data_IF_686531903783
#
_entry.id   IF_686531903783
#
_cell.length_a   1.000
_cell.length_b   1.000
_cell.length_c   1.000
_cell.angle_alpha   90.00
_cell.angle_beta   90.00
_cell.angle_gamma   90.00
#
_symmetry.space_group_name_H-M   'P 1'
#
loop_
_entity.id
_entity.type
_entity.pdbx_description
1 polymer ?
#
# COMPACT_ATOMS: atom_id res chain seq x y z
N UNK A 1 3.48 16.91 -31.84
CA UNK A 1 3.40 17.70 -32.27
C UNK A 1 2.12 18.96 -31.66
N UNK A 2 0.93 19.13 -31.38
CA UNK A 2 -0.10 19.92 -31.12
C UNK A 2 0.39 21.24 -29.81
N UNK A 3 0.97 20.04 -29.06
CA UNK A 3 1.78 21.02 -27.90
C UNK A 3 2.41 22.56 -28.21
N UNK A 4 3.65 22.15 -29.23
CA UNK A 4 4.57 22.76 -29.39
C UNK A 4 4.06 23.98 -30.58
N UNK A 5 3.02 23.39 -31.47
CA UNK A 5 1.98 24.54 -32.62
C UNK A 5 1.37 25.66 -31.07
N UNK A 6 0.85 24.87 -30.06
CA UNK A 6 0.04 26.19 -29.33
C UNK A 6 1.47 26.66 -29.02
N UNK A 7 2.04 26.19 -27.99
CA UNK A 7 2.91 26.92 -27.41
C UNK A 7 3.56 28.53 -28.39
N UNK A 8 3.97 27.94 -29.63
CA UNK A 8 3.65 28.87 -30.63
C UNK A 8 3.19 29.95 -31.62
N UNK A 9 2.09 29.63 -31.51
CA UNK A 9 0.79 30.47 -31.35
C UNK A 9 0.94 31.50 -30.56
N UNK A 10 1.11 30.45 -29.27
CA UNK A 10 0.42 31.89 -27.91
C UNK A 10 1.62 33.04 -27.74
N UNK A 11 2.94 32.50 -27.85
CA UNK A 11 4.02 34.00 -28.13
C UNK A 11 3.74 34.60 -29.14
N UNK A 12 3.88 34.23 -30.57
CA UNK A 12 3.14 35.03 -31.36
C UNK A 12 2.32 35.60 -31.63
N UNK A 13 1.04 35.61 -30.75
CA UNK A 13 -0.01 36.26 -30.11
C UNK A 13 0.06 37.06 -29.35
N UNK A 14 1.01 36.90 -28.05
CA UNK A 14 1.45 38.07 -26.88
C UNK A 14 2.74 39.04 -27.53
N UNK A 15 2.86 38.67 -29.04
CA UNK A 15 4.33 40.06 -29.63
C UNK A 15 5.25 39.00 -29.11
N UNK A 16 5.53 38.25 -28.37
CA UNK A 16 6.72 37.68 -27.60
C UNK A 16 7.35 37.08 -29.07
N UNK A 17 8.93 37.03 -29.18
CA UNK A 17 9.44 35.60 -29.77
C UNK A 17 9.72 34.50 -29.74
N UNK A 18 9.06 33.40 -30.72
CA UNK A 18 8.62 32.30 -30.50
C UNK A 18 10.35 31.62 -29.86
N UNK A 19 10.50 31.06 -28.83
CA UNK A 19 11.56 30.52 -28.31
C UNK A 19 11.72 28.78 -28.50
N UNK A 20 12.63 28.33 -28.97
CA UNK A 20 12.38 26.83 -28.52
C UNK A 20 12.47 26.39 -27.51
N UNK A 21 13.87 26.86 -26.91
CA UNK A 21 14.01 25.83 -25.48
C UNK A 21 12.62 26.55 -24.32
N UNK A 22 11.93 27.59 -24.43
CA UNK A 22 10.47 27.82 -23.72
C UNK A 22 9.43 26.60 -24.12
N UNK A 23 9.87 26.33 -25.48
CA UNK A 23 8.57 25.14 -25.67
C UNK A 23 8.84 24.23 -25.52
N UNK A 24 10.05 23.27 -25.32
CA UNK A 24 10.69 22.46 -25.03
C UNK A 24 10.68 22.20 -23.62
N UNK A 25 10.73 23.11 -22.81
CA UNK A 25 10.58 22.98 -21.13
C UNK A 25 9.16 23.06 -20.97
N UNK A 26 8.21 24.08 -21.48
CA UNK A 26 6.75 23.25 -21.86
C UNK A 26 6.23 22.29 -21.91
N UNK A 27 6.84 21.34 -22.61
CA UNK A 27 6.10 20.22 -23.02
C UNK A 27 7.10 19.25 -22.16
N UNK A 28 8.28 19.23 -21.54
CA UNK A 28 8.96 18.76 -20.63
C UNK A 28 8.04 18.63 -19.41
N UNK A 29 7.66 20.08 -19.18
CA UNK A 29 6.78 19.93 -18.03
C UNK A 29 5.15 19.04 -17.90
N UNK A 30 4.84 19.53 -19.33
CA UNK A 30 3.32 18.52 -19.15
C UNK A 30 3.87 17.03 -19.00
N UNK A 31 4.45 16.46 -19.94
CA UNK A 31 5.12 15.03 -20.14
C UNK A 31 5.21 14.79 -19.27
N UNK A 32 6.26 15.26 -17.95
CA UNK A 32 6.87 14.80 -16.68
C UNK A 32 5.73 14.53 -15.78
N UNK A 33 4.70 15.00 -15.75
CA UNK A 33 3.56 15.68 -14.89
C UNK A 33 2.81 14.17 -15.17
N UNK A 34 2.46 14.03 -16.56
CA UNK A 34 1.82 13.21 -17.14
C UNK A 34 2.39 11.77 -16.55
N UNK A 35 2.99 11.49 -17.05
CA UNK A 35 4.61 10.54 -16.29
C UNK A 35 4.27 10.63 -15.17
N UNK A 36 4.54 11.19 -13.92
CA UNK A 36 4.34 10.81 -12.74
C UNK A 36 2.85 10.48 -12.09
N UNK A 37 2.00 10.93 -12.87
CA UNK A 37 0.56 10.50 -12.60
C UNK A 37 0.02 9.20 -13.20
N UNK A 38 1.03 8.74 -14.15
CA UNK A 38 0.53 7.46 -14.61
C UNK A 38 1.48 6.28 -13.97
N UNK A 39 2.47 6.59 -13.36
CA UNK A 39 3.46 5.51 -12.69
C UNK A 39 2.95 5.83 -11.52
N UNK A 40 2.35 6.80 -10.99
CA UNK A 40 1.70 6.86 -9.37
C UNK A 40 0.43 5.73 -9.61
N UNK A 41 -0.53 5.73 -10.67
CA UNK A 41 -1.53 4.69 -11.06
C UNK A 41 -1.53 3.65 -11.02
N UNK A 42 0.15 3.48 -11.86
CA UNK A 42 0.35 1.84 -11.89
C UNK A 42 0.98 1.19 -10.70
N UNK A 43 1.70 1.92 -9.62
CA UNK A 43 2.34 1.86 -8.41
C UNK A 43 0.85 1.03 -7.71
N UNK A 44 -0.05 2.15 -7.72
CA UNK A 44 -1.44 1.63 -6.73
C UNK A 44 -1.80 0.26 -7.20
N UNK A 45 -2.33 0.16 -8.53
CA UNK A 45 -3.09 -1.05 -9.26
C UNK A 45 -2.27 -1.84 -9.39
N UNK A 46 -1.01 -2.10 -8.73
CA UNK A 46 -0.03 -3.13 -8.81
C UNK A 46 -0.08 -3.85 -7.74
N UNK A 47 0.21 -2.54 -6.81
CA UNK A 47 0.15 -3.03 -5.38
C UNK A 47 -1.50 -3.81 -4.78
N UNK A 48 -2.14 -3.06 -5.08
CA UNK A 48 -4.11 -3.58 -4.64
C UNK A 48 -4.02 -4.70 -5.83
N UNK A 49 -3.81 -5.46 -7.03
CA UNK A 49 -3.72 -6.88 -7.05
C UNK A 49 -2.61 -7.70 -6.53
N UNK A 50 -1.66 -7.31 -6.27
CA UNK A 50 -0.87 -8.01 -5.73
C UNK A 50 -0.97 -8.33 -4.45
N UNK A 51 -1.07 -7.50 -3.49
CA UNK A 51 -0.87 -7.20 -2.00
C UNK A 51 -2.60 -8.35 -1.62
N UNK A 52 -2.36 -9.32 -0.87
CA UNK A 52 -3.35 -9.49 -0.23
C UNK A 52 -3.32 -9.53 1.33
N UNK A 53 -4.05 -8.73 1.83
CA UNK A 53 -4.29 -7.97 3.11
C UNK A 53 -5.11 -9.12 3.88
N UNK A 54 -4.56 -9.30 5.38
CA UNK A 54 -3.16 -9.05 5.69
C UNK A 54 -2.53 -9.79 5.43
N UNK A 55 -1.15 -9.66 5.17
CA UNK A 55 -0.16 -10.25 4.66
C UNK A 55 0.36 -11.31 5.88
N UNK A 56 1.33 -12.33 5.59
CA UNK A 56 1.59 -13.53 6.85
C UNK A 56 2.86 -12.81 7.60
N UNK A 57 3.69 -11.84 6.71
CA UNK A 57 5.37 -11.48 7.40
C UNK A 57 4.95 -9.77 6.80
N UNK A 58 5.56 -8.61 7.78
CA UNK A 58 5.97 -7.83 7.16
C UNK A 58 6.69 -7.98 5.44
N UNK A 59 7.65 -8.51 5.49
CA UNK A 59 8.59 -8.61 4.46
C UNK A 59 7.57 -8.88 2.89
N UNK A 60 6.77 -10.09 3.15
CA UNK A 60 5.84 -10.21 1.65
C UNK A 60 4.95 -9.21 1.41
N UNK A 61 4.78 -8.07 2.27
CA UNK A 61 4.63 -6.66 1.50
C UNK A 61 5.47 -5.66 1.15
N UNK A 62 6.22 -5.90 2.03
CA UNK A 62 7.30 -5.24 1.34
C UNK A 62 8.02 -5.88 -0.06
N UNK A 63 8.49 -6.67 0.33
CA UNK A 63 8.80 -7.58 -1.44
C UNK A 63 7.89 -6.98 -2.43
N UNK A 64 6.63 -7.34 -2.33
CA UNK A 64 5.37 -6.73 -3.63
C UNK A 64 5.71 -5.45 -3.97
N UNK A 65 5.89 -4.61 -2.75
CA UNK A 65 6.13 -2.79 -2.90
C UNK A 65 7.69 -2.19 -3.46
N UNK A 66 8.76 -3.33 -3.51
CA UNK A 66 10.06 -2.86 -4.40
C UNK A 66 9.71 -3.45 -6.02
N UNK A 67 9.06 -4.62 -5.83
CA UNK A 67 8.62 -5.13 -7.37
C UNK A 67 8.07 -3.84 -8.37
N UNK A 68 6.71 -3.56 -7.31
CA UNK A 68 5.28 -2.43 -7.93
C UNK A 68 6.18 -0.76 -7.89
N UNK A 69 7.49 -0.71 -7.15
CA UNK A 69 7.98 0.73 -6.85
C UNK A 69 8.94 0.36 -8.25
N UNK A 70 9.73 -0.58 -8.51
CA UNK A 70 10.49 -0.58 -9.58
C UNK A 70 9.80 -0.71 -11.07
N UNK A 71 8.95 -1.18 -11.48
CA UNK A 71 8.18 -1.04 -12.36
C UNK A 71 7.23 0.38 -12.39
N UNK A 72 6.90 1.12 -11.50
CA UNK A 72 6.35 2.39 -11.58
C UNK A 72 7.62 2.83 -12.03
N UNK A 73 8.86 3.14 -11.62
CA UNK A 73 10.13 4.11 -11.79
C UNK A 73 10.20 3.79 -13.49
N UNK A 74 9.96 2.97 -14.09
CA UNK A 74 10.55 1.95 -15.63
C UNK A 74 9.20 2.94 -16.65
N UNK A 75 7.95 2.78 -15.71
CA UNK A 75 6.57 2.96 -16.75
C UNK A 75 7.05 4.78 -16.58
N UNK A 76 7.04 5.64 -15.78
CA UNK A 76 7.80 6.79 -15.37
C UNK A 76 9.06 7.74 -16.61
N UNK A 77 9.97 6.52 -16.98
CA UNK A 77 10.91 6.77 -17.70
C UNK A 77 10.72 6.59 -18.99
N UNK A 78 9.95 6.23 -19.69
CA UNK A 78 9.42 5.68 -20.57
C UNK A 78 8.80 6.53 -21.23
N UNK A 79 8.27 7.97 -20.18
CA UNK A 79 7.63 9.04 -21.10
C UNK A 79 8.26 10.39 -20.71
N UNK A 80 9.00 10.39 -19.13
CA UNK A 80 9.54 11.13 -18.84
C UNK A 80 11.07 12.01 -19.77
N UNK A 81 11.05 13.05 -19.85
CA UNK A 81 12.46 13.52 -20.30
C UNK A 81 12.31 15.18 -20.00
N UNK A 82 13.77 15.53 -20.03
CA UNK A 82 14.40 16.45 -19.41
C UNK A 82 13.81 17.03 -17.99
N UNK A 83 13.31 16.38 -17.16
CA UNK A 83 13.29 16.21 -15.69
C UNK A 83 14.85 16.91 -14.97
N UNK A 84 15.43 18.11 -15.31
CA UNK A 84 16.16 18.81 -14.64
C UNK A 84 16.48 18.90 -12.97
N UNK A 85 17.29 18.44 -12.41
CA UNK A 85 16.96 18.16 -11.08
C UNK A 85 16.37 17.21 -10.69
N UNK A 86 16.32 16.10 -11.37
CA UNK A 86 15.30 15.00 -10.98
C UNK A 86 13.61 15.39 -10.07
N UNK A 87 13.15 16.64 -10.30
CA UNK A 87 12.40 17.00 -9.19
C UNK A 87 11.01 15.79 -9.68
N UNK A 88 10.59 15.53 -10.90
CA UNK A 88 9.76 15.00 -10.84
C UNK A 88 9.65 13.17 -10.52
N UNK A 89 10.84 12.95 -10.72
CA UNK A 89 11.39 11.69 -10.09
C UNK A 89 10.87 11.42 -8.73
N UNK A 90 11.52 12.26 -8.02
CA UNK A 90 11.59 13.06 -6.20
C UNK A 90 9.91 12.95 -6.40
N UNK A 91 8.94 13.55 -6.56
CA UNK A 91 8.05 13.96 -6.40
C UNK A 91 7.15 12.36 -6.83
N UNK A 92 7.26 11.72 -7.47
CA UNK A 92 6.87 10.35 -7.53
C UNK A 92 7.07 9.16 -6.66
N UNK A 93 8.45 9.13 -5.90
CA UNK A 93 9.08 8.83 -5.07
C UNK A 93 8.41 8.85 -3.46
N UNK A 94 8.04 10.70 -3.59
CA UNK A 94 7.13 10.93 -2.67
C UNK A 94 5.62 10.01 -2.00
N UNK A 95 5.24 10.06 -3.59
CA UNK A 95 4.06 9.77 -3.86
C UNK A 95 3.95 8.34 -3.26
N UNK A 96 4.62 7.48 -4.00
CA UNK A 96 5.08 6.17 -3.46
C UNK A 96 4.84 5.78 -1.83
N UNK A 97 6.47 6.58 -1.58
CA UNK A 97 6.42 6.38 0.43
C UNK A 97 5.05 6.63 1.18
N UNK A 98 4.34 7.63 0.63
CA UNK A 98 2.69 8.16 1.08
C UNK A 98 2.19 6.48 0.93
N UNK A 99 1.87 6.41 -0.48
CA UNK A 99 0.84 5.06 -0.50
C UNK A 99 1.44 3.89 0.20
N UNK A 100 2.79 3.09 -0.10
CA UNK A 100 3.57 2.59 1.00
C UNK A 100 3.01 2.73 2.49
N UNK A 101 3.42 3.49 3.04
CA UNK A 101 2.47 4.15 4.13
C UNK A 101 0.91 3.41 4.52
N UNK A 102 0.21 3.77 3.68
CA UNK A 102 -1.49 3.52 4.01
C UNK A 102 -1.12 1.84 3.96
N UNK A 103 -0.78 1.51 3.11
CA UNK A 103 -0.95 -0.05 3.00
C UNK A 103 -0.32 -0.77 4.04
N UNK A 104 0.78 0.02 5.09
CA UNK A 104 1.24 -0.63 6.07
C UNK A 104 0.39 -0.86 6.94
N UNK A 105 -0.79 0.50 7.36
CA UNK A 105 -1.42 1.31 8.34
C UNK A 105 -2.60 0.05 8.30
N UNK A 106 -3.41 -0.29 6.79
CA UNK A 106 -4.51 -1.03 6.01
C UNK A 106 -3.96 -2.61 6.64
N UNK A 107 -2.82 -2.66 6.13
CA UNK A 107 -2.17 -4.12 6.74
C UNK A 107 -1.97 -4.47 8.24
N UNK A 108 -2.03 -3.61 9.40
CA UNK A 108 -2.04 -3.62 10.47
C UNK A 108 -3.39 -3.58 11.26
N UNK A 109 -4.22 -3.15 10.78
CA UNK A 109 -5.61 -2.55 10.84
C UNK A 109 -5.84 -3.95 10.09
N UNK A 110 -6.42 -4.90 8.93
CA UNK A 110 -6.77 -5.83 8.89
C UNK A 110 -5.77 -7.20 9.57
N UNK A 111 -5.09 -7.34 9.96
CA UNK A 111 -4.41 -8.02 10.88
C UNK A 111 -4.90 -8.27 12.51
N UNK A 112 -4.87 -6.98 13.00
CA UNK A 112 -5.71 -6.86 14.76
C UNK A 112 -7.28 -7.27 14.35
N UNK A 113 -8.32 -7.09 13.57
CA UNK A 113 -8.94 -7.38 13.11
C UNK A 113 -9.33 -8.84 12.76
N UNK A 114 -8.54 -9.29 12.00
CA UNK A 114 -8.95 -10.59 11.90
C UNK A 114 -8.46 -11.88 13.07
N UNK A 115 -7.23 -11.37 13.27
CA UNK A 115 -6.70 -11.52 14.58
C UNK A 115 -8.07 -11.56 16.19
N UNK A 116 -8.66 -10.44 16.08
CA UNK A 116 -9.92 -10.06 17.28
C UNK A 116 -10.94 -10.63 16.86
N UNK A 117 -11.62 -11.29 15.56
CA UNK A 117 -12.47 -12.11 15.13
C UNK A 117 -12.08 -13.14 15.49
N UNK A 118 -10.77 -13.95 15.25
CA UNK A 118 -10.61 -15.27 15.64
C UNK A 118 -10.26 -15.61 17.06
N UNK A 119 -9.90 -14.48 17.70
CA UNK A 119 -10.14 -15.08 19.23
C UNK A 119 -11.02 -14.95 19.85
N UNK A 120 -12.01 -14.13 19.75
CA UNK A 120 -13.69 -13.59 19.84
C UNK A 120 -14.41 -15.29 19.71
N UNK A 121 -14.26 -15.80 17.90
CA UNK A 121 -14.96 -16.95 17.80
C UNK A 121 -14.30 -18.50 18.49
N UNK A 122 -12.63 -18.29 18.91
CA UNK A 122 -12.23 -19.64 19.95
C UNK A 122 -12.47 -19.42 21.21
N UNK A 123 -12.65 -18.40 21.67
CA UNK A 123 -12.75 -18.29 23.11
C UNK A 123 -13.99 -18.26 23.69
N UNK A 124 -15.03 -18.23 22.47
CA UNK A 124 -16.28 -18.52 22.93
C UNK A 124 -16.86 -19.37 23.83
N UNK A 125 -16.52 -20.77 23.57
CA UNK A 125 -17.12 -22.08 24.42
C UNK A 125 -16.39 -22.07 26.09
N UNK A 126 -15.24 -21.23 25.87
CA UNK A 126 -14.86 -21.17 27.10
C UNK A 126 -15.53 -19.83 28.12
N UNK A 127 -16.09 -18.58 27.29
CA UNK A 127 -16.54 -17.91 27.83
C UNK A 127 -17.76 -18.34 28.35
N UNK A 128 -18.66 -19.03 27.55
CA UNK A 128 -19.52 -19.84 27.95
C UNK A 128 -19.54 -20.28 29.32
N UNK A 129 -18.60 -21.50 29.33
CA UNK A 129 -18.51 -22.56 30.47
C UNK A 129 -17.93 -21.66 31.61
N UNK A 130 -17.57 -20.30 31.68
CA UNK A 130 -17.30 -19.55 32.81
C UNK A 130 -18.54 -19.30 32.98
N UNK A 131 -19.60 -18.52 32.03
CA UNK A 131 -20.41 -17.66 33.05
C UNK A 131 -21.24 -19.01 33.29
N UNK A 132 -21.72 -19.94 32.53
CA UNK A 132 -22.62 -21.32 33.46
C UNK A 132 -22.04 -21.59 34.57
N UNK A 133 -20.40 -21.27 35.04
CA UNK A 133 -20.02 -21.53 35.83
C UNK A 133 -19.51 -23.46 36.47
N UNK A 134 -18.94 -23.47 35.00
CA UNK A 134 -18.42 -24.96 34.82
C UNK A 134 -17.28 -25.18 35.72
N UNK A 135 -16.58 -24.29 35.83
CA UNK A 135 -15.43 -24.50 36.28
C UNK A 135 -15.62 -24.44 37.92
N UNK A 136 -16.29 -23.97 38.46
CA UNK A 136 -16.43 -23.67 40.30
C UNK A 136 -16.61 -25.06 40.90
N UNK A 137 -16.06 -26.13 40.69
CA UNK A 137 -16.13 -27.29 41.10
C UNK A 137 -14.15 -27.90 41.73
N UNK A 138 -14.09 -29.14 42.67
CA UNK A 138 -13.00 -29.66 43.16
C UNK A 138 -12.19 -30.11 42.05
N UNK A 139 -11.32 -29.03 41.37
CA UNK A 139 -10.52 -30.04 39.56
C UNK A 139 -10.84 -29.00 38.89
N UNK A 140 -11.71 -28.14 38.93
CA UNK A 140 -11.92 -27.32 37.82
C UNK A 140 -11.02 -26.22 37.47
N UNK A 141 -9.85 -25.18 37.77
CA UNK A 141 -9.05 -24.89 37.21
C UNK A 141 -8.18 -25.86 36.30
N UNK A 142 -7.79 -27.09 36.76
CA UNK A 142 -7.08 -28.25 35.51
C UNK A 142 -8.03 -28.08 34.33
N UNK A 143 -9.43 -28.31 34.40
CA UNK A 143 -10.04 -28.11 33.24
C UNK A 143 -10.01 -26.98 32.64
N UNK A 144 -10.03 -25.34 33.14
CA UNK A 144 -10.18 -24.42 32.37
C UNK A 144 -8.42 -24.16 31.57
N UNK A 145 -7.69 -24.78 32.41
CA UNK A 145 -5.93 -24.35 32.01
C UNK A 145 -5.95 -25.19 30.75
N UNK A 146 -6.49 -26.59 30.95
CA UNK A 146 -6.49 -27.46 29.22
C UNK A 146 -7.42 -26.61 28.38
N UNK A 147 -8.42 -26.59 28.57
CA UNK A 147 -9.66 -25.64 27.72
C UNK A 147 -8.78 -24.70 27.01
N UNK A 148 -8.27 -23.55 28.09
CA UNK A 148 -7.33 -22.65 27.52
C UNK A 148 -6.39 -22.81 26.59
N UNK A 149 -5.42 -23.90 26.68
CA UNK A 149 -4.45 -24.29 26.31
C UNK A 149 -4.66 -24.96 24.67
N UNK A 150 -5.72 -25.52 24.51
CA UNK A 150 -6.36 -25.90 23.27
C UNK A 150 -6.60 -24.57 22.17
N UNK A 151 -7.58 -23.69 22.99
CA UNK A 151 -7.63 -22.18 22.04
C UNK A 151 -6.37 -21.57 22.03
N UNK A 152 -5.52 -21.51 22.43
CA UNK A 152 -4.12 -20.92 22.35
C UNK A 152 -3.35 -21.68 21.69
N UNK A 153 -3.33 -23.34 21.11
CA UNK A 153 -3.12 -23.79 20.25
C UNK A 153 -3.58 -23.71 18.89
N UNK A 154 -4.66 -23.83 18.55
CA UNK A 154 -5.58 -23.92 17.88
C UNK A 154 -5.20 -22.46 16.98
N UNK A 155 -5.34 -21.07 17.65
CA UNK A 155 -5.12 -20.17 17.48
C UNK A 155 -3.89 -19.58 16.89
N UNK A 156 -2.91 -20.39 17.52
CA UNK A 156 -1.41 -20.19 16.68
C UNK A 156 -1.29 -20.79 15.28
N UNK A 157 -1.85 -22.11 15.56
CA UNK A 157 -2.30 -22.73 14.20
C UNK A 157 -2.93 -22.03 12.90
N UNK A 158 -3.78 -20.65 13.21
CA UNK A 158 -4.61 -19.96 12.68
C UNK A 158 -3.32 -19.64 10.91
N UNK A 159 -3.77 -19.63 10.02
CA UNK A 159 -3.02 -19.18 8.59
C UNK A 159 -3.18 -17.42 8.98
N UNK A 160 -2.47 -16.53 8.47
CA UNK A 160 -2.54 -15.28 7.69
C UNK A 160 -3.15 -14.53 8.69
N UNK A 161 -2.49 -14.69 10.17
CA UNK A 161 -2.82 -13.50 11.11
C UNK A 161 -2.14 -12.33 11.40
N UNK A 162 -1.20 -12.34 10.28
CA UNK A 162 -0.55 -11.03 9.91
C UNK A 162 0.61 -10.53 11.01
N UNK A 163 0.70 -9.41 11.25
CA UNK A 163 1.74 -8.87 12.09
C UNK A 163 1.48 -8.42 13.05
N UNK A 164 -0.10 -8.39 13.77
CA UNK A 164 -0.12 -8.06 14.59
C UNK A 164 -0.48 -9.45 15.90
#
# INVERSE_FOLDING_TARGET
>A
LGALVETYLKAINSGEVPCLENSVNTLAQQENTAAVQKAATYYREQMAQRVRLPTDTLEELLDVHMACKEEALTVFLERSFKDEDCEFEKQLLRIIKHEKKDFLVKNEKESEQYCQEKLDQLSKPLMESISEGIFYVPGGHQLYKEMRQRIEEDYRQLPRKGVK
#
